data_IF_160336071229
#
_entry.id   IF_160336071229
#
_cell.length_a   1.000
_cell.length_b   1.000
_cell.length_c   1.000
_cell.angle_alpha   90.00
_cell.angle_beta   90.00
_cell.angle_gamma   90.00
#
_symmetry.space_group_name_H-M   'P 1'
#
loop_
_entity.id
_entity.type
_entity.pdbx_description
1 polymer ?
#
# COMPACT_ATOMS: atom_id res chain seq x y z
N UNK A 1 -37.53 14.55 5.21
CA UNK A 1 -36.78 15.06 4.55
C UNK A 1 -35.68 14.46 4.63
N UNK A 2 -34.99 13.55 3.74
CA UNK A 2 -33.69 12.63 3.70
C UNK A 2 -32.68 13.63 3.95
N UNK A 3 -31.69 14.14 4.86
CA UNK A 3 -30.40 14.47 4.98
C UNK A 3 -29.85 14.68 3.58
N UNK A 4 -29.17 15.52 2.94
CA UNK A 4 -28.28 15.51 1.91
C UNK A 4 -26.85 15.62 2.94
N UNK A 5 -26.65 15.52 4.29
CA UNK A 5 -25.19 14.95 5.04
C UNK A 5 -25.23 13.51 4.76
N UNK A 6 -24.01 13.19 4.34
CA UNK A 6 -23.44 11.97 4.70
C UNK A 6 -22.56 11.62 5.74
N UNK A 7 -22.58 11.85 6.44
CA UNK A 7 -21.73 12.15 7.79
C UNK A 7 -21.91 10.40 8.53
N UNK A 8 -20.71 9.65 9.09
CA UNK A 8 -21.25 8.41 9.57
C UNK A 8 -21.14 9.19 12.12
N UNK A 9 -21.68 8.48 12.10
CA UNK A 9 -21.15 8.31 13.09
C UNK A 9 -19.81 7.84 13.83
N UNK A 10 -18.82 8.45 14.48
CA UNK A 10 -17.49 8.04 14.20
C UNK A 10 -17.43 6.91 16.09
N UNK A 11 -18.48 7.02 16.68
CA UNK A 11 -18.85 5.33 17.62
C UNK A 11 -19.07 4.91 16.94
N UNK A 12 -18.93 4.70 15.64
CA UNK A 12 -19.15 2.85 14.85
C UNK A 12 -18.07 2.60 13.97
N UNK A 13 -17.08 3.61 14.43
CA UNK A 13 -15.69 3.90 13.38
C UNK A 13 -15.52 2.01 14.00
N UNK A 14 -15.11 1.21 13.17
CA UNK A 14 -13.89 0.10 13.52
C UNK A 14 -12.58 0.20 12.83
N UNK A 15 -11.49 -0.08 14.33
CA UNK A 15 -10.13 0.14 13.63
C UNK A 15 -9.68 -0.41 12.87
N UNK A 16 -9.01 0.16 12.02
CA UNK A 16 -8.52 -0.20 10.67
C UNK A 16 -7.37 -1.17 11.18
N UNK A 17 -6.70 -1.81 10.27
CA UNK A 17 -5.34 -3.02 10.34
C UNK A 17 -4.10 -1.91 9.90
N UNK A 18 -3.23 -2.22 10.71
CA UNK A 18 -1.45 -1.08 10.32
C UNK A 18 -1.73 -1.05 9.04
N UNK A 19 -1.11 0.09 7.88
CA UNK A 19 -0.87 0.08 6.65
C UNK A 19 0.91 1.26 6.57
N UNK A 20 1.82 0.39 6.34
CA UNK A 20 2.73 1.35 7.27
C UNK A 20 3.95 1.18 5.96
N UNK A 21 4.91 2.28 6.33
CA UNK A 21 6.04 2.38 5.99
C UNK A 21 7.30 1.82 7.00
N UNK A 22 8.46 1.13 6.63
CA UNK A 22 9.98 0.24 7.51
C UNK A 22 10.91 1.23 6.08
N UNK A 23 11.52 1.93 6.76
CA UNK A 23 13.05 2.31 6.08
C UNK A 23 14.14 2.20 6.93
N UNK A 24 15.15 2.50 6.62
CA UNK A 24 16.53 2.04 7.04
C UNK A 24 18.03 1.64 6.24
N UNK A 25 19.00 1.77 6.85
CA UNK A 25 20.12 1.41 6.53
C UNK A 25 20.10 -0.47 6.34
N UNK A 26 21.19 -1.02 5.11
CA UNK A 26 20.80 -2.43 5.35
C UNK A 26 21.30 -2.88 6.65
N UNK A 27 20.70 -4.37 7.04
CA UNK A 27 21.13 -4.99 7.74
C UNK A 27 20.68 -4.18 9.48
N UNK A 28 19.58 -3.54 9.48
CA UNK A 28 19.04 -3.04 10.67
C UNK A 28 18.20 -3.66 11.13
N UNK A 29 17.55 -5.07 10.20
CA UNK A 29 16.89 -5.86 10.52
C UNK A 29 14.86 -5.78 10.41
N UNK A 30 15.08 -4.72 9.23
CA UNK A 30 14.06 -4.27 8.77
C UNK A 30 12.97 -5.54 8.17
N UNK A 31 13.59 -6.52 7.38
CA UNK A 31 13.00 -8.21 7.10
C UNK A 31 12.97 -8.70 8.20
N UNK A 32 13.34 -8.87 8.89
CA UNK A 32 13.43 -9.55 9.95
C UNK A 32 12.26 -9.41 11.09
N UNK A 33 12.25 -8.31 11.50
CA UNK A 33 11.16 -7.72 12.47
C UNK A 33 9.72 -7.66 11.56
N UNK A 34 9.55 -7.13 9.99
CA UNK A 34 7.89 -7.60 9.33
C UNK A 34 7.87 -8.99 9.13
N UNK A 35 8.28 -9.86 9.29
CA UNK A 35 8.13 -11.06 9.37
C UNK A 35 7.86 -12.00 10.71
N UNK A 36 8.08 -11.37 11.70
CA UNK A 36 7.27 -11.59 13.00
C UNK A 36 5.74 -11.39 12.83
N UNK A 37 4.98 -10.51 12.07
CA UNK A 37 4.05 -10.08 11.94
C UNK A 37 2.96 -11.44 11.17
N UNK A 38 1.97 -12.03 11.59
CA UNK A 38 0.64 -13.17 11.86
C UNK A 38 1.18 -13.43 10.43
N UNK A 39 1.03 -14.52 9.79
CA UNK A 39 0.63 -14.91 8.20
C UNK A 39 1.44 -14.66 7.24
N UNK A 40 2.03 -13.90 7.31
CA UNK A 40 2.72 -13.61 6.14
C UNK A 40 2.81 -13.66 4.93
N UNK A 41 2.19 -12.90 3.35
CA UNK A 41 2.30 -13.18 2.26
C UNK A 41 3.75 -11.96 2.05
N UNK A 42 4.87 -12.28 1.61
CA UNK A 42 6.21 -11.93 1.52
C UNK A 42 6.20 -11.59 0.13
N UNK A 43 6.30 -10.40 -0.33
CA UNK A 43 7.03 -10.26 -1.32
C UNK A 43 7.85 -9.79 -2.14
N UNK A 44 8.92 -10.60 -1.98
CA UNK A 44 10.57 -10.55 -2.17
C UNK A 44 11.21 -9.99 -3.49
N UNK A 45 11.36 -8.69 -3.58
CA UNK A 45 11.93 -7.93 -4.41
C UNK A 45 13.53 -8.11 -4.74
N UNK A 46 13.84 -8.38 -3.65
CA UNK A 46 15.26 -8.72 -3.27
C UNK A 46 16.22 -9.96 -3.37
N UNK A 47 15.29 -11.14 -3.22
CA UNK A 47 15.81 -12.80 -3.46
C UNK A 47 16.31 -12.94 -1.96
N UNK A 48 15.57 -12.19 -1.43
CA UNK A 48 16.46 -12.77 0.18
C UNK A 48 15.69 -14.01 0.77
N UNK A 49 14.44 -14.69 0.23
CA UNK A 49 13.93 -15.21 0.76
C UNK A 49 14.50 -17.10 0.86
N UNK A 50 15.60 -17.09 -0.78
CA UNK A 50 16.33 -17.97 -0.92
C UNK A 50 17.58 -18.54 0.05
N UNK A 51 17.21 -17.37 1.11
CA UNK A 51 18.47 -17.55 2.44
C UNK A 51 18.22 -18.36 3.69
N UNK A 52 17.03 -19.36 3.20
CA UNK A 52 16.76 -20.46 4.07
C UNK A 52 16.47 -20.09 5.60
N UNK A 53 17.09 -19.03 6.34
CA UNK A 53 16.02 -18.38 7.55
C UNK A 53 15.17 -17.67 7.34
N UNK A 54 14.85 -17.01 6.31
CA UNK A 54 13.53 -16.09 6.25
C UNK A 54 12.48 -17.34 6.20
N UNK A 55 12.68 -17.92 5.07
CA UNK A 55 11.88 -19.41 4.49
C UNK A 55 11.67 -19.68 5.81
N UNK A 56 12.28 -20.52 6.83
CA UNK A 56 12.01 -20.96 8.00
C UNK A 56 10.91 -20.13 8.98
N UNK A 57 11.57 -18.76 8.86
CA UNK A 57 10.23 -18.06 9.65
C UNK A 57 8.98 -18.08 9.04
N UNK A 58 8.78 -17.86 7.92
CA UNK A 58 7.52 -17.69 6.81
C UNK A 58 7.06 -18.81 7.50
N UNK A 59 7.41 -20.22 7.52
CA UNK A 59 6.87 -21.40 7.67
C UNK A 59 6.67 -21.83 9.03
N UNK A 60 7.19 -21.34 9.74
CA UNK A 60 6.78 -21.14 11.10
C UNK A 60 5.71 -20.43 11.18
N UNK A 61 5.14 -19.39 10.82
CA UNK A 61 3.98 -18.37 10.77
C UNK A 61 3.04 -18.84 9.84
N UNK A 62 2.85 -19.65 9.02
CA UNK A 62 1.91 -20.32 7.90
C UNK A 62 2.03 -19.43 6.74
N UNK A 63 2.99 -18.48 6.52
CA UNK A 63 2.76 -17.59 5.82
C UNK A 63 3.53 -18.21 4.45
N UNK A 64 3.86 -17.55 3.50
CA UNK A 64 4.40 -17.89 1.94
C UNK A 64 4.78 -16.49 1.42
N UNK A 65 5.85 -16.62 0.45
CA UNK A 65 6.44 -16.04 -0.32
C UNK A 65 6.37 -15.81 -1.44
N UNK A 66 7.04 -14.70 -2.22
CA UNK A 66 6.85 -14.75 -3.87
C UNK A 66 8.34 -14.02 -4.55
N UNK A 67 8.70 -14.67 -4.97
CA UNK A 67 10.12 -14.07 -5.51
C UNK A 67 10.45 -13.13 -6.68
N UNK A 68 11.59 -12.99 -7.10
CA UNK A 68 11.61 -12.18 -8.20
C UNK A 68 11.24 -13.18 -9.38
N UNK A 69 11.83 -14.19 -9.31
CA UNK A 69 11.47 -15.39 -10.47
C UNK A 69 9.51 -15.50 -10.70
N UNK A 70 8.67 -15.40 -9.66
CA UNK A 70 7.27 -15.23 -9.20
C UNK A 70 6.76 -13.92 -9.86
N UNK A 71 7.84 -12.83 -10.72
CA UNK A 71 7.39 -11.60 -11.34
C UNK A 71 7.25 -10.34 -9.71
N UNK A 72 7.63 -10.76 -8.88
CA UNK A 72 7.68 -9.65 -7.77
C UNK A 72 8.68 -8.33 -8.09
N UNK A 73 9.22 -8.10 -9.48
CA UNK A 73 10.42 -7.14 -9.51
C UNK A 73 9.01 -6.16 -10.71
N UNK A 74 7.82 -7.43 -11.21
CA UNK A 74 6.84 -6.27 -12.13
C UNK A 74 5.83 -5.93 -11.19
N UNK A 75 5.50 -4.49 -11.25
CA UNK A 75 4.45 -3.76 -10.43
C UNK A 75 3.73 -4.00 -10.65
N UNK A 76 2.28 -4.72 -12.32
CA UNK A 76 1.34 -4.95 -12.58
C UNK A 76 0.80 -6.31 -12.12
N UNK A 77 2.46 -7.45 -12.16
CA UNK A 77 2.01 -8.71 -11.38
C UNK A 77 1.78 -8.14 -9.31
N UNK A 78 2.41 -7.48 -8.88
CA UNK A 78 2.45 -6.93 -7.67
C UNK A 78 1.39 -6.59 -7.42
N UNK A 79 0.77 -5.85 -8.32
CA UNK A 79 -0.49 -5.02 -7.82
C UNK A 79 -2.19 -6.11 -8.21
N UNK A 80 -1.68 -7.16 -8.72
CA UNK A 80 -2.38 -8.03 -9.09
C UNK A 80 -2.72 -8.98 -8.22
N UNK A 81 -1.24 -9.41 -7.03
CA UNK A 81 -1.36 -10.11 -5.70
C UNK A 81 -2.40 -9.25 -4.53
N UNK A 82 -2.35 -7.93 -4.64
CA UNK A 82 -3.02 -7.01 -4.02
C UNK A 82 -4.34 -7.09 -4.44
N UNK A 83 -5.21 -7.49 -5.42
CA UNK A 83 -5.84 -7.30 -5.89
C UNK A 83 -6.39 -8.89 -5.34
N UNK A 84 -5.95 -9.41 -5.77
CA UNK A 84 -6.08 -10.95 -5.58
C UNK A 84 -6.26 -11.34 -3.59
N UNK A 85 -5.25 -10.84 -2.61
CA UNK A 85 -5.66 -10.61 -1.31
C UNK A 85 -6.28 -10.16 -0.74
N UNK A 86 -7.07 -9.12 -1.56
CA UNK A 86 -8.14 -8.17 -1.16
C UNK A 86 -9.88 -9.00 -1.58
N UNK A 87 -9.73 -9.89 -2.45
CA UNK A 87 -10.88 -10.42 -3.05
C UNK A 87 -11.17 -11.61 -2.99
N UNK A 88 -10.16 -12.66 -2.41
CA UNK A 88 -10.02 -14.13 -2.85
C UNK A 88 -10.20 -14.45 -1.18
N UNK A 89 -10.40 -15.79 -1.10
CA UNK A 89 -10.36 -16.41 0.07
C UNK A 89 -8.69 -16.87 0.39
N UNK A 90 -8.38 -16.47 1.77
CA UNK A 90 -6.90 -16.95 1.96
C UNK A 90 -6.89 -16.57 3.40
N UNK A 91 -5.30 -17.45 3.45
CA UNK A 91 -5.07 -17.66 5.53
C UNK A 91 -4.29 -16.34 5.95
N UNK A 92 -3.68 -15.47 5.01
CA UNK A 92 -2.74 -14.37 5.39
C UNK A 92 -3.32 -13.31 6.22
N UNK A 93 -2.57 -12.86 6.97
CA UNK A 93 -3.18 -11.38 8.35
C UNK A 93 -1.95 -10.04 7.50
N UNK A 94 -0.84 -10.59 6.52
CA UNK A 94 -0.13 -9.42 6.60
C UNK A 94 0.51 -9.64 5.35
N UNK A 95 0.51 -8.37 4.53
CA UNK A 95 1.20 -8.50 3.29
C UNK A 95 2.54 -7.57 3.22
N UNK A 96 3.86 -7.87 3.06
CA UNK A 96 5.01 -7.29 3.17
C UNK A 96 5.42 -7.37 1.99
N UNK A 97 6.17 -6.04 1.62
CA UNK A 97 6.38 -6.08 0.11
C UNK A 97 7.98 -5.37 0.37
N UNK A 98 9.28 -6.35 0.12
CA UNK A 98 10.48 -5.67 0.23
C UNK A 98 11.48 -6.27 -0.63
N UNK A 99 11.74 -5.01 -1.15
CA UNK A 99 11.50 -3.57 -1.26
C UNK A 99 10.75 -3.19 -2.11
N UNK A 100 9.85 -2.06 -1.87
CA UNK A 100 9.50 -1.29 -2.39
C UNK A 100 10.24 -0.03 -3.24
N UNK A 101 11.32 0.21 -2.66
CA UNK A 101 12.25 0.73 -3.39
C UNK A 101 12.60 -0.01 -4.97
N UNK A 102 12.94 -0.90 -4.32
CA UNK A 102 13.92 -1.82 -5.71
C UNK A 102 12.68 -1.81 -6.83
N UNK A 103 11.11 -2.32 -6.43
CA UNK A 103 10.12 -2.32 -7.20
C UNK A 103 9.71 -1.10 -7.64
N UNK A 104 10.13 -0.23 -7.41
CA UNK A 104 9.86 1.01 -7.66
C UNK A 104 10.80 1.73 -8.88
N UNK A 105 12.11 1.90 -8.75
CA UNK A 105 13.18 2.23 -8.81
C UNK A 105 13.70 0.96 -10.48
N UNK A 106 13.44 -0.32 -10.12
CA UNK A 106 13.00 -0.77 -11.78
C UNK A 106 12.11 -0.26 -12.72
N UNK A 107 11.14 -0.01 -12.33
CA UNK A 107 9.87 0.39 -13.09
C UNK A 107 10.34 1.92 -13.83
N UNK A 108 11.12 2.93 -13.16
CA UNK A 108 11.77 4.10 -13.52
C UNK A 108 12.42 3.78 -14.09
N UNK A 109 13.53 2.98 -13.84
CA UNK A 109 14.91 2.75 -15.33
C UNK A 109 14.59 1.85 -16.29
N UNK A 110 13.42 0.82 -16.23
CA UNK A 110 12.70 0.47 -17.79
C UNK A 110 12.51 1.60 -18.75
N UNK A 111 11.33 2.78 -17.60
CA UNK A 111 11.08 3.63 -18.37
C UNK A 111 12.38 4.49 -18.90
N UNK A 112 13.58 4.83 -18.06
CA UNK A 112 14.40 5.53 -18.53
C UNK A 112 14.70 4.84 -19.62
N UNK A 113 15.23 3.87 -19.98
CA UNK A 113 15.90 3.11 -21.02
C UNK A 113 14.47 3.45 -22.21
N UNK A 114 13.45 3.37 -22.09
CA UNK A 114 12.75 3.17 -23.32
C UNK A 114 12.30 4.64 -23.50
N UNK A 115 12.45 5.77 -22.98
CA UNK A 115 12.67 6.61 -23.38
C UNK A 115 14.01 7.48 -24.02
N UNK A 116 14.71 7.30 -23.44
CA UNK A 116 16.34 7.28 -24.10
C UNK A 116 16.56 8.79 -23.46
N UNK A 117 17.32 9.52 -24.90
CA UNK A 117 17.28 11.18 -24.70
C UNK A 117 15.85 11.82 -24.11
N UNK A 118 14.72 11.43 -24.31
CA UNK A 118 13.38 12.08 -23.88
C UNK A 118 13.01 12.18 -22.60
N UNK A 119 14.11 11.70 -21.69
CA UNK A 119 13.98 11.55 -21.08
C UNK A 119 14.14 13.19 -20.30
N UNK A 120 13.61 13.55 -20.05
CA UNK A 120 13.07 14.90 -19.50
C UNK A 120 12.22 15.45 -18.42
N UNK A 121 13.06 15.96 -17.37
CA UNK A 121 11.93 16.82 -16.06
C UNK A 121 10.72 15.38 -15.19
N UNK A 122 11.81 14.32 -15.76
CA UNK A 122 11.44 13.27 -14.88
C UNK A 122 10.24 12.52 -14.70
N UNK A 123 10.05 12.53 -16.78
CA UNK A 123 9.35 11.62 -17.54
C UNK A 123 9.12 10.19 -16.82
N UNK A 124 10.05 9.61 -16.75
CA UNK A 124 10.68 8.45 -16.17
C UNK A 124 9.77 7.85 -15.18
N UNK A 125 9.56 9.03 -14.18
CA UNK A 125 8.91 8.84 -13.30
C UNK A 125 7.32 8.60 -13.27
N UNK A 126 6.68 9.05 -14.10
CA UNK A 126 5.57 8.88 -14.23
C UNK A 126 4.69 7.95 -14.54
N UNK A 127 5.16 6.95 -15.28
CA UNK A 127 4.66 4.93 -15.19
C UNK A 127 4.64 4.89 -13.35
N UNK A 128 5.87 4.83 -13.07
CA UNK A 128 6.32 4.16 -11.14
C UNK A 128 5.34 5.02 -10.47
N UNK A 129 5.13 6.08 -10.63
CA UNK A 129 3.96 7.08 -9.82
C UNK A 129 2.23 6.76 -10.02
N UNK A 130 2.38 6.48 -11.53
CA UNK A 130 0.68 5.88 -11.36
C UNK A 130 0.34 4.07 -11.30
N UNK A 131 1.80 3.60 -11.18
CA UNK A 131 1.68 2.02 -10.91
C UNK A 131 1.29 2.22 -8.49
N UNK A 132 2.32 3.14 -8.55
CA UNK A 132 2.06 2.98 -7.05
C UNK A 132 0.61 3.82 -6.68
N UNK A 133 0.27 4.88 -7.01
CA UNK A 133 -0.84 5.35 -6.70
C UNK A 133 -2.38 3.98 -6.69
N UNK A 134 -2.02 3.30 -7.53
CA UNK A 134 -2.80 2.24 -8.03
C UNK A 134 -2.70 1.10 -6.68
N UNK A 135 -1.16 0.89 -6.42
CA UNK A 135 -1.36 -0.15 -5.40
C UNK A 135 -1.53 0.56 -4.42
N UNK A 136 -1.50 1.68 -3.86
CA UNK A 136 -2.11 2.79 -3.02
C UNK A 136 -3.44 2.22 -2.66
N UNK A 137 -4.03 2.05 -4.03
CA UNK A 137 -5.74 2.17 -4.04
C UNK A 137 -6.44 0.52 -3.49
N UNK A 138 -5.44 -0.12 -3.87
CA UNK A 138 -5.47 -1.41 -3.61
C UNK A 138 -5.57 -1.84 -1.96
N UNK A 139 -4.07 -0.88 -1.33
CA UNK A 139 -3.79 -1.08 0.10
C UNK A 139 -4.93 -0.66 1.61
N UNK A 140 -5.89 0.20 0.35
CA UNK A 140 -7.01 1.14 1.29
C UNK A 140 -8.02 0.43 1.27
N UNK A 141 -8.26 -1.43 0.34
CA UNK A 141 -9.28 -2.10 0.41
C UNK A 141 -8.75 -3.10 1.33
N UNK A 142 -7.71 -3.27 1.27
CA UNK A 142 -6.96 -4.93 2.19
C UNK A 142 -7.47 -4.38 3.66
N UNK A 143 -8.27 -5.18 3.90
CA UNK A 143 -8.62 -5.77 5.61
C UNK A 143 -7.19 -6.80 6.33
N UNK A 144 -5.71 -6.06 5.98
CA UNK A 144 -4.89 -6.98 6.13
C UNK A 144 -4.09 -5.91 6.77
N UNK A 145 -2.45 -6.28 7.64
CA UNK A 145 -1.42 -5.44 8.14
C UNK A 145 -0.69 -5.54 6.47
N UNK A 146 -0.51 -4.29 6.22
CA UNK A 146 0.73 -4.14 4.84
C UNK A 146 1.63 -3.29 5.64
N UNK A 147 2.93 -3.84 5.01
CA UNK A 147 3.86 -3.18 5.63
C UNK A 147 5.14 -2.85 4.25
N UNK A 148 5.41 -2.03 3.78
CA UNK A 148 6.33 -1.58 2.74
C UNK A 148 7.48 -1.29 3.39
N UNK A 149 8.63 -2.16 2.86
CA UNK A 149 9.65 -1.71 3.44
C UNK A 149 10.74 -0.87 2.01
N UNK A 150 11.39 0.25 2.79
CA UNK A 150 12.10 0.99 1.83
C UNK A 150 13.82 1.03 1.97
N UNK A 151 14.34 1.00 1.00
CA UNK A 151 15.97 1.37 1.56
C UNK A 151 16.12 3.22 2.07
N UNK A 152 16.90 3.62 2.82
CA UNK A 152 17.38 4.79 3.36
C UNK A 152 18.12 5.48 2.40
N UNK A 153 18.22 6.88 2.33
CA UNK A 153 18.85 7.30 1.12
C UNK A 153 19.10 9.17 2.39
N UNK A 154 20.08 9.45 1.40
CA UNK A 154 20.33 10.82 2.41
C UNK A 154 19.08 11.84 2.22
N UNK A 155 18.71 12.42 3.56
CA UNK A 155 17.86 13.51 3.23
C UNK A 155 18.42 14.63 3.63
N UNK A 156 18.53 15.80 2.41
CA UNK A 156 18.83 16.79 2.57
C UNK A 156 18.05 17.93 2.62
N UNK A 157 19.01 18.77 3.88
CA UNK A 157 18.14 20.18 3.95
C UNK A 157 19.07 21.22 4.06
N UNK A 158 18.84 22.45 4.51
CA UNK A 158 19.45 23.76 4.62
C UNK A 158 19.87 23.96 6.44
N UNK A 159 20.89 24.26 6.19
CA UNK A 159 21.61 24.19 7.78
C UNK A 159 21.41 25.43 8.50
N UNK A 160 21.93 25.81 9.79
CA UNK A 160 21.80 26.87 10.44
C UNK A 160 22.39 27.73 9.68
N UNK A 161 23.32 27.76 8.74
CA UNK A 161 23.83 28.86 8.08
C UNK A 161 23.73 29.41 6.83
N UNK A 162 22.87 28.24 6.43
CA UNK A 162 21.99 27.90 4.75
C UNK A 162 22.14 27.61 4.34
N UNK A 163 23.23 26.68 4.23
CA UNK A 163 24.45 25.69 3.07
C UNK A 163 23.34 24.26 3.31
N UNK A 164 23.49 24.19 1.59
CA UNK A 164 22.89 22.35 1.88
C UNK A 164 23.54 21.79 2.53
N UNK A 165 22.88 20.84 3.53
CA UNK A 165 23.33 19.71 4.52
C UNK A 165 23.08 18.24 4.32
N UNK A 166 23.46 17.51 4.68
CA UNK A 166 22.70 16.25 5.00
C UNK A 166 22.21 16.30 6.73
N UNK A 167 21.02 16.05 6.38
CA UNK A 167 19.92 16.92 7.73
C UNK A 167 19.53 14.81 8.51
N UNK A 168 19.52 13.79 7.95
CA UNK A 168 19.26 12.80 8.37
C UNK A 168 18.99 11.94 7.11
N UNK A 169 18.25 10.66 7.57
CA UNK A 169 18.07 9.49 6.36
C UNK A 169 16.37 9.89 6.20
N UNK A 170 15.80 9.42 4.73
CA UNK A 170 14.27 9.26 4.13
C UNK A 170 14.41 7.81 3.46
N UNK A 171 13.30 7.27 3.35
CA UNK A 171 13.33 6.66 2.75
C UNK A 171 13.45 6.47 0.80
N UNK A 172 13.78 5.87 -0.03
CA UNK A 172 13.95 5.56 -1.31
C UNK A 172 12.49 5.08 -2.18
N UNK A 173 12.12 5.39 -2.46
CA UNK A 173 10.77 5.66 -3.22
C UNK A 173 9.92 7.23 -3.81
N UNK A 174 8.73 6.80 -4.04
CA UNK A 174 8.03 8.17 -4.16
C UNK A 174 7.79 8.98 -2.87
N UNK A 175 8.45 10.42 -2.76
CA UNK A 175 8.02 10.86 -1.72
C UNK A 175 6.99 11.33 -1.38
N UNK A 176 5.97 10.58 -1.75
CA UNK A 176 4.32 10.89 -1.12
C UNK A 176 3.72 9.73 -0.28
N UNK A 177 4.73 8.91 -0.91
CA UNK A 177 4.27 7.22 0.18
C UNK A 177 3.86 7.65 1.66
N UNK A 178 4.48 8.00 2.40
CA UNK A 178 4.27 8.34 3.79
C UNK A 178 3.21 9.12 3.89
N UNK A 179 2.36 9.78 3.07
CA UNK A 179 0.99 10.62 3.32
C UNK A 179 -0.03 9.62 3.40
N UNK A 180 -0.28 8.96 2.63
CA UNK A 180 -0.80 7.54 2.09
C UNK A 180 -1.38 6.50 3.20
N UNK A 181 0.03 6.35 4.06
CA UNK A 181 0.00 5.38 5.42
C UNK A 181 -0.12 5.96 6.23
N UNK A 182 -0.65 5.34 6.79
CA UNK A 182 -0.98 5.07 8.60
C UNK A 182 0.09 5.64 9.53
N UNK A 183 1.71 5.12 9.04
CA UNK A 183 2.78 5.53 9.97
C UNK A 183 3.70 5.18 9.12
N UNK A 184 5.19 5.74 9.32
CA UNK A 184 6.24 5.84 9.02
C UNK A 184 7.32 5.47 10.28
N UNK A 185 7.95 4.67 9.97
CA UNK A 185 9.14 3.82 10.79
C UNK A 185 10.49 3.84 10.36
N UNK A 186 11.24 4.70 10.60
CA UNK A 186 12.88 4.12 10.58
C UNK A 186 13.88 3.70 11.46
N UNK A 187 14.39 2.50 10.95
CA UNK A 187 14.71 1.38 11.77
C UNK A 187 16.26 1.38 11.78
N UNK A 188 16.93 1.74 13.18
CA UNK A 188 18.07 1.79 13.46
C UNK A 188 18.72 0.86 14.64
N UNK A 189 20.01 0.82 14.53
CA UNK A 189 20.96 0.61 15.48
C UNK A 189 21.36 0.96 16.56
N UNK A 190 20.85 0.68 17.89
CA UNK A 190 21.47 1.41 19.09
C UNK A 190 22.73 0.43 19.97
N UNK A 191 23.54 0.47 19.70
CA UNK A 191 23.77 -0.82 20.11
C UNK A 191 23.59 -1.92 20.35
N UNK A 192 23.30 -3.11 20.86
CA UNK A 192 22.63 -4.43 20.43
C UNK A 192 21.10 -4.32 20.19
N UNK A 193 20.62 -3.58 20.32
CA UNK A 193 19.30 -3.22 20.19
C UNK A 193 18.57 -2.73 18.55
N UNK A 194 17.59 -3.17 18.19
CA UNK A 194 17.08 -2.47 17.07
C UNK A 194 15.60 -1.39 17.71
N UNK A 195 15.97 0.04 17.30
CA UNK A 195 15.16 1.36 17.62
C UNK A 195 13.98 1.43 16.65
N UNK A 196 13.05 1.63 16.46
CA UNK A 196 12.09 2.41 15.35
C UNK A 196 11.68 4.11 16.02
N UNK A 197 12.14 4.45 14.90
CA UNK A 197 11.99 6.00 15.03
C UNK A 197 10.89 6.18 14.48
N UNK A 198 9.61 6.74 15.06
CA UNK A 198 8.43 7.89 14.51
C UNK A 198 8.68 8.49 13.48
N UNK A 199 8.95 8.62 11.87
CA UNK A 199 9.13 9.87 11.07
C UNK A 199 7.73 10.29 10.74
N UNK A 200 6.30 9.46 11.00
CA UNK A 200 4.82 10.39 10.74
C UNK A 200 4.33 9.45 11.52
N UNK A 201 3.01 9.75 11.78
CA UNK A 201 2.27 9.00 12.78
C UNK A 201 0.27 9.81 12.66
N UNK A 202 -0.20 8.59 12.40
CA UNK A 202 -2.04 9.31 12.90
C UNK A 202 -2.55 8.31 13.53
N UNK A 203 -1.51 7.87 14.37
CA UNK A 203 -1.97 6.50 15.14
C UNK A 203 -1.51 7.18 16.55
N UNK A 204 -2.15 7.07 18.06
CA UNK A 204 -2.22 7.84 18.81
C UNK A 204 -1.26 6.88 19.63
N UNK A 205 -0.94 5.49 19.72
CA UNK A 205 0.18 4.75 20.33
C UNK A 205 1.86 4.72 19.58
N UNK A 206 1.61 5.88 18.85
CA UNK A 206 2.86 6.22 18.12
C UNK A 206 3.01 7.88 18.06
N UNK A 207 3.65 8.22 18.61
CA UNK A 207 3.82 9.81 18.82
C UNK A 207 4.65 10.27 18.21
N UNK A 208 4.63 11.57 17.40
CA UNK A 208 5.83 11.82 16.04
C UNK A 208 6.89 12.18 16.81
N UNK A 209 8.14 11.59 16.27
CA UNK A 209 9.25 11.85 16.68
C UNK A 209 9.74 11.13 18.16
N UNK A 210 9.04 10.03 18.49
CA UNK A 210 9.25 9.00 19.80
C UNK A 210 10.01 8.44 18.59
N UNK A 211 10.78 6.94 19.73
CA UNK A 211 11.12 5.77 19.68
C UNK A 211 11.00 4.94 20.28
N UNK A 212 10.77 3.51 19.98
CA UNK A 212 10.71 2.54 20.81
C UNK A 212 11.50 1.10 20.70
N UNK A 213 11.50 -0.08 20.55
CA UNK A 213 12.13 -1.11 20.41
C UNK A 213 11.61 -2.03 19.17
N UNK A 214 12.20 -2.16 18.23
CA UNK A 214 11.81 -2.53 17.00
C UNK A 214 11.49 -4.05 17.35
N UNK A 215 10.53 -4.30 17.76
CA UNK A 215 10.16 -5.87 17.63
C UNK A 215 8.21 -6.00 17.86
N UNK A 216 8.07 -7.16 16.89
CA UNK A 216 6.40 -7.69 16.82
C UNK A 216 5.98 -7.55 18.12
N UNK A 217 6.74 -7.85 19.19
CA UNK A 217 5.64 -7.56 20.33
C UNK A 217 5.47 -6.21 20.80
N UNK A 218 6.47 -5.52 20.81
CA UNK A 218 6.27 -3.76 20.87
C UNK A 218 5.29 -3.42 20.69
N UNK A 219 5.64 -3.24 19.11
CA UNK A 219 4.62 -3.03 18.00
C UNK A 219 3.07 -2.94 18.11
N UNK A 220 2.62 -4.82 18.52
CA UNK A 220 1.61 -5.29 18.77
C UNK A 220 0.79 -4.33 20.36
N UNK A 221 1.37 -4.33 21.48
CA UNK A 221 1.05 -3.73 22.41
C UNK A 221 0.77 -2.33 22.28
N UNK A 222 1.42 -1.44 21.16
CA UNK A 222 1.05 -0.11 21.40
C UNK A 222 0.19 -0.29 19.81
N UNK A 223 -0.45 -0.75 18.96
CA UNK A 223 -1.23 -0.86 18.32
C UNK A 223 -2.39 -1.81 18.60
N UNK A 224 -2.71 -2.52 19.05
CA UNK A 224 -3.42 -3.54 19.27
C UNK A 224 -3.28 -5.03 18.87
N UNK A 225 -2.26 -5.63 19.67
CA UNK A 225 -2.38 -7.24 19.12
C UNK A 225 -3.80 -7.99 18.48
N UNK A 226 -5.22 -7.49 19.03
CA UNK A 226 -6.55 -8.04 18.44
C UNK A 226 -6.64 -7.79 17.24
N UNK A 227 -6.51 -6.31 16.85
CA UNK A 227 -6.80 -5.97 15.52
C UNK A 227 -5.27 -6.55 14.49
N UNK A 228 -4.25 -6.55 14.70
CA UNK A 228 -3.70 -6.91 14.20
C UNK A 228 -3.96 -8.76 14.03
N UNK A 229 -4.30 -9.36 14.43
CA UNK A 229 -4.59 -10.57 14.68
C UNK A 229 -5.92 -11.28 13.74
N UNK A 230 -6.78 -10.17 13.59
CA UNK A 230 -8.05 -9.95 13.41
C UNK A 230 -8.06 -10.77 11.56
N UNK A 231 -8.77 -12.25 11.23
CA UNK A 231 -8.71 -12.25 10.12
C UNK A 231 -8.92 -11.45 9.10
N UNK A 232 -8.49 -11.60 7.70
CA UNK A 232 -9.24 -10.47 6.87
C UNK A 232 -10.19 -10.36 6.08
N UNK A 233 -11.17 -9.39 5.91
CA UNK A 233 -12.65 -9.90 5.59
C UNK A 233 -12.40 -9.12 4.03
N UNK A 234 -12.53 -10.04 3.22
CA UNK A 234 -12.85 -9.76 1.36
C UNK A 234 -13.41 -8.67 1.26
N UNK A 235 -12.63 -8.26 -0.02
CA UNK A 235 -13.84 -6.96 -0.46
C UNK A 235 -14.77 -7.73 -2.10
N UNK A 236 -16.51 -7.51 -1.33
CA UNK A 236 -17.01 -8.19 -2.91
C UNK A 236 -17.03 -7.02 -3.98
N UNK A 237 -16.63 -7.32 -5.18
CA UNK A 237 -16.59 -6.77 -6.32
C UNK A 237 -17.83 -6.95 -6.95
N UNK A 238 -18.08 -5.73 -8.03
CA UNK A 238 -18.91 -5.76 -8.55
C UNK A 238 -19.21 -7.26 -9.56
N UNK A 239 -20.90 -8.15 -9.79
CA UNK A 239 -20.78 -9.04 -10.38
C UNK A 239 -20.26 -8.92 -11.90
N UNK A 240 -20.32 -9.89 -12.45
CA UNK A 240 -20.30 -9.28 -14.28
C UNK A 240 -21.94 -9.30 -14.47
N UNK A 241 -22.79 -9.22 -14.12
CA UNK A 241 -24.33 -8.73 -14.55
C UNK A 241 -24.29 -7.47 -14.15
N UNK A 242 -23.69 -6.79 -12.97
CA UNK A 242 -24.27 -5.41 -12.86
C UNK A 242 -22.63 -4.62 -13.51
N UNK A 243 -22.08 -5.47 -14.17
CA UNK A 243 -20.76 -4.63 -14.88
C UNK A 243 -21.33 -4.28 -16.16
N UNK A 244 -21.98 -5.65 -16.85
CA UNK A 244 -22.57 -5.19 -18.09
C UNK A 244 -24.08 -4.66 -18.13
N UNK A 245 -24.76 -4.46 -17.29
CA UNK A 245 -26.17 -3.49 -17.07
C UNK A 245 -25.28 -1.96 -17.01
N UNK A 246 -24.00 -2.16 -16.18
CA UNK A 246 -23.41 -0.30 -16.30
C UNK A 246 -23.13 0.00 -17.93
N UNK A 247 -22.12 -1.08 -18.60
CA UNK A 247 -22.06 -0.56 -20.17
C UNK A 247 -23.05 -0.46 -20.85
N UNK A 248 -24.10 -1.57 -20.74
CA UNK A 248 -25.43 -1.53 -21.58
C UNK A 248 -25.79 -0.07 -20.99
N UNK A 249 -26.07 0.31 -20.22
CA UNK A 249 -26.73 2.24 -19.57
C UNK A 249 -25.76 2.94 -19.93
N UNK A 250 -24.66 3.16 -20.09
CA UNK A 250 -23.50 4.02 -20.57
C UNK A 250 -24.08 4.17 -22.29
N UNK A 251 -24.14 2.63 -22.99
CA UNK A 251 -24.46 2.99 -24.46
C UNK A 251 -25.43 3.77 -24.62
N UNK A 252 -26.05 3.89 -24.06
CA UNK A 252 -27.95 4.07 -23.72
C UNK A 252 -28.00 5.66 -23.59
N UNK A 253 -27.33 5.81 -22.33
CA UNK A 253 -27.68 6.77 -21.89
C UNK A 253 -26.18 8.34 -21.85
N UNK A 254 -26.84 8.95 -21.97
CA UNK A 254 -25.00 10.47 -22.54
C UNK A 254 -24.94 10.34 -21.13
N UNK A 255 -23.69 10.18 -20.99
CA UNK A 255 -22.89 10.84 -19.57
C UNK A 255 -21.23 10.88 -20.25
N UNK A 256 -21.46 12.19 -19.57
CA UNK A 256 -19.75 13.07 -19.80
C UNK A 256 -18.66 11.82 -19.60
N UNK A 257 -17.49 11.51 -20.39
CA UNK A 257 -16.10 10.46 -20.23
C UNK A 257 -16.04 11.30 -19.11
N UNK A 258 -15.54 12.48 -18.62
CA UNK A 258 -14.67 12.89 -17.10
C UNK A 258 -15.73 12.61 -15.93
N UNK A 259 -16.96 12.10 -16.21
CA UNK A 259 -17.93 11.85 -15.13
C UNK A 259 -17.49 10.25 -14.72
N UNK A 260 -17.45 9.94 -15.79
CA UNK A 260 -16.67 8.10 -16.20
C UNK A 260 -15.53 8.02 -15.04
N UNK A 261 -14.75 8.49 -15.78
CA UNK A 261 -12.96 8.94 -14.96
C UNK A 261 -13.17 9.62 -14.09
N UNK A 262 -14.39 10.31 -13.63
CA UNK A 262 -14.23 10.77 -11.94
C UNK A 262 -14.62 9.66 -10.98
N UNK A 263 -15.81 8.97 -11.46
CA UNK A 263 -16.27 7.58 -11.26
C UNK A 263 -15.20 6.47 -10.66
N UNK A 264 -14.41 6.29 -11.69
CA UNK A 264 -13.26 5.59 -11.80
C UNK A 264 -12.43 5.83 -10.32
N UNK A 265 -11.94 6.87 -11.09
CA UNK A 265 -10.58 7.63 -9.39
C UNK A 265 -11.12 7.67 -8.62
N UNK A 266 -12.63 8.04 -7.81
CA UNK A 266 -12.73 7.95 -6.92
C UNK A 266 -13.32 6.59 -6.28
N UNK A 267 -13.39 5.36 -7.24
CA UNK A 267 -13.35 4.27 -6.97
C UNK A 267 -11.70 3.57 -6.61
N UNK A 268 -10.69 4.14 -6.81
CA UNK A 268 -9.46 4.04 -6.84
C UNK A 268 -9.67 2.14 -8.13
N UNK A 269 -10.30 2.59 -9.59
CA UNK A 269 -10.72 1.37 -10.20
C UNK A 269 -10.17 2.01 -11.34
N UNK A 270 -9.47 0.92 -12.41
CA UNK A 270 -9.28 1.21 -13.91
C UNK A 270 -10.49 0.77 -14.62
N UNK A 271 -11.13 -0.42 -13.99
CA UNK A 271 -12.57 -0.87 -15.10
C UNK A 271 -13.81 -1.02 -13.63
N UNK A 272 -14.85 -0.65 -14.31
CA UNK A 272 -16.11 -1.35 -13.49
C UNK A 272 -15.99 -2.62 -13.13
N UNK A 273 -15.22 -3.61 -13.29
CA UNK A 273 -14.99 -5.07 -12.78
C UNK A 273 -14.40 -4.47 -11.51
N UNK A 274 -13.47 -3.28 -11.18
CA UNK A 274 -12.70 -3.49 -9.81
C UNK A 274 -13.80 -2.83 -8.41
N UNK A 275 -14.66 -2.48 -9.00
CA UNK A 275 -15.90 -1.93 -8.29
C UNK A 275 -16.07 -2.52 -7.05
N UNK A 276 -16.52 -2.35 -5.83
CA UNK A 276 -17.35 -3.13 -5.24
C UNK A 276 -18.49 -2.87 -5.71
N UNK A 277 -19.58 -4.30 -5.11
CA UNK A 277 -21.08 -4.13 -5.25
C UNK A 277 -21.54 -2.89 -4.88
N UNK A 278 -21.25 -2.51 -3.75
CA UNK A 278 -21.99 -1.26 -3.47
C UNK A 278 -21.83 -0.10 -4.33
N UNK A 279 -20.22 0.29 -4.72
CA UNK A 279 -20.00 1.13 -5.65
C UNK A 279 -21.14 1.11 -7.13
N UNK A 280 -20.80 -0.25 -7.49
CA UNK A 280 -21.57 -0.56 -8.57
C UNK A 280 -23.44 -0.62 -8.91
N UNK A 281 -23.88 -0.66 -7.60
CA UNK A 281 -25.23 -0.47 -7.18
C UNK A 281 -25.41 1.18 -7.21
N UNK A 282 -24.27 1.56 -6.53
CA UNK A 282 -24.81 3.46 -6.74
C UNK A 282 -24.69 3.91 -8.32
N UNK A 283 -23.69 3.40 -9.00
CA UNK A 283 -23.61 3.74 -10.40
C UNK A 283 -25.01 3.28 -11.08
N UNK A 284 -25.49 2.36 -10.98
CA UNK A 284 -26.71 2.12 -11.70
C UNK A 284 -27.76 2.86 -11.25
N UNK A 285 -28.08 3.20 -10.22
CA UNK A 285 -29.19 4.09 -9.54
C UNK A 285 -28.90 5.55 -9.96
N UNK A 286 -27.79 5.79 -10.56
CA UNK A 286 -27.42 6.86 -11.26
C UNK A 286 -28.35 7.07 -12.80
N UNK A 287 -27.71 5.88 -13.50
CA UNK A 287 -27.58 5.63 -14.38
C UNK A 287 -29.02 5.32 -15.09
N UNK A 288 -29.47 4.61 -14.48
CA UNK A 288 -31.36 4.62 -13.91
C UNK A 288 -32.12 5.37 -14.33
N UNK A 289 -31.71 6.58 -13.36
CA UNK A 289 -32.23 7.62 -12.86
C UNK A 289 -32.14 9.16 -14.39
N UNK A 290 -31.09 8.64 -14.95
CA UNK A 290 -30.65 9.55 -16.51
C UNK A 290 -31.64 8.96 -17.24
N UNK A 291 -32.14 7.58 -17.23
CA UNK A 291 -32.52 7.14 -18.45
C UNK A 291 -34.42 7.51 -18.30
N UNK A 292 -34.86 7.86 -17.44
CA UNK A 292 -36.32 8.02 -16.63
C UNK A 292 -36.31 9.45 -16.57
N UNK A 293 -35.29 10.47 -17.37
CA UNK A 293 -35.33 11.94 -18.00
C UNK A 293 -36.07 12.25 -19.46
#
# INVERSE_FOLDING_TARGET
MTSKLKGKDPVNAEPSKPKMLIFGKPGVGKTWGALDFPSCYYIDTEGGADLGHYTAKLAASGGSYMGPDDGALDFETVIEQFAALATSPHRFQTVVVDSISKLFNATVAKEAERLGDKDAFGASKKPAVAFMRRLIAWTSRLDMNVLFIAHSKPEWGVDSKGERSEIGQTFDCWDKLEYELHLALEIYKQGPTRKAKVRKSRLQGFPDASAFEWSFSEFATRYGADIIGKAPVQVVLATPDQVAEIERLLSIVKVDENDIEKWKTKAGAESFAEFTTAQATGILTVLNKKLSK
#
